data_IF_274638764021
#
_entry.id   IF_274638764021
#
_cell.length_a   1.000
_cell.length_b   1.000
_cell.length_c   1.000
_cell.angle_alpha   90.00
_cell.angle_beta   90.00
_cell.angle_gamma   90.00
#
_symmetry.space_group_name_H-M   'P 1'
#
loop_
_entity.id
_entity.type
_entity.pdbx_description
1 polymer ?
#
# COMPACT_ATOMS: atom_id res chain seq x y z
N UNK A 1 23.89 -3.85 -7.55
CA UNK A 1 23.90 -2.50 -7.01
C UNK A 1 22.18 -1.70 -7.61
N UNK A 2 21.35 -1.79 -7.08
CA UNK A 2 19.81 -1.29 -7.72
C UNK A 2 20.19 0.29 -7.84
N UNK A 3 20.50 0.50 -9.76
CA UNK A 3 20.01 1.76 -9.64
C UNK A 3 19.36 2.77 -8.68
N UNK A 4 19.40 4.56 -8.67
CA UNK A 4 18.66 5.17 -7.56
C UNK A 4 17.76 5.64 -8.77
N UNK A 5 16.35 5.79 -7.83
CA UNK A 5 15.65 5.97 -8.68
C UNK A 5 15.25 7.40 -9.18
N UNK A 6 15.04 7.87 -10.33
CA UNK A 6 15.20 9.33 -10.43
C UNK A 6 13.77 10.35 -10.39
N UNK A 7 13.97 11.67 -9.64
CA UNK A 7 12.90 12.17 -9.64
C UNK A 7 11.70 12.18 -10.36
N UNK A 8 12.25 11.79 -11.63
CA UNK A 8 11.26 12.30 -12.62
C UNK A 8 9.99 11.47 -12.70
N UNK A 9 10.76 9.85 -12.24
CA UNK A 9 9.94 8.90 -12.37
C UNK A 9 8.81 8.48 -10.69
N UNK A 10 9.50 9.56 -9.78
CA UNK A 10 8.25 10.03 -8.69
C UNK A 10 7.39 11.13 -9.18
N UNK A 11 7.51 11.70 -9.71
CA UNK A 11 6.38 12.77 -10.61
C UNK A 11 5.59 12.21 -11.17
N UNK A 12 6.47 10.91 -12.22
CA UNK A 12 5.60 10.67 -13.19
C UNK A 12 4.27 9.88 -12.19
N UNK A 13 4.80 8.62 -11.58
CA UNK A 13 4.34 7.89 -10.32
C UNK A 13 3.13 8.68 -9.93
N UNK A 14 3.07 9.88 -9.16
CA UNK A 14 2.21 10.47 -8.80
C UNK A 14 1.01 10.83 -9.94
N UNK A 15 1.47 11.32 -10.77
CA UNK A 15 0.68 11.72 -12.00
C UNK A 15 -0.19 10.65 -12.92
N UNK A 16 0.37 9.52 -12.53
CA UNK A 16 -0.34 8.07 -12.48
C UNK A 16 -1.12 7.86 -11.64
N UNK A 17 -1.16 7.88 -10.52
CA UNK A 17 -2.01 7.39 -9.63
C UNK A 17 -3.24 8.61 -9.78
N UNK A 18 -3.06 9.77 -9.39
CA UNK A 18 -4.32 10.68 -10.26
C UNK A 18 -4.89 10.60 -11.60
N UNK A 19 -4.11 10.19 -12.49
CA UNK A 19 -4.80 9.88 -13.42
C UNK A 19 -5.51 8.85 -13.53
N UNK A 20 -5.20 7.77 -12.94
CA UNK A 20 -5.44 6.45 -12.87
C UNK A 20 -6.96 6.52 -11.43
N UNK A 21 -7.15 7.28 -10.68
CA UNK A 21 -8.09 7.26 -9.40
C UNK A 21 -9.49 7.30 -10.39
N UNK A 22 -9.79 7.36 -11.50
CA UNK A 22 -11.12 6.55 -11.70
C UNK A 22 -11.19 5.23 -12.23
N UNK A 23 -10.57 4.74 -12.23
CA UNK A 23 -10.47 3.16 -12.91
C UNK A 23 -9.21 2.44 -11.87
N UNK A 24 -8.94 3.10 -10.53
CA UNK A 24 -8.23 2.19 -9.65
C UNK A 24 -8.82 0.67 -9.16
N UNK A 25 -10.34 1.17 -9.04
CA UNK A 25 -10.93 -0.30 -8.20
C UNK A 25 -11.25 -1.38 -9.93
N UNK A 26 -11.05 -1.21 -10.51
CA UNK A 26 -11.11 -2.16 -11.71
C UNK A 26 -9.85 -2.95 -11.34
N UNK A 27 -9.02 -2.76 -11.27
CA UNK A 27 -7.78 -4.00 -10.11
C UNK A 27 -8.31 -4.66 -9.27
N UNK A 28 -8.59 -4.04 -8.22
CA UNK A 28 -8.96 -4.69 -7.22
C UNK A 28 -10.34 -5.66 -7.32
N UNK A 29 -11.12 -5.26 -8.12
CA UNK A 29 -12.47 -6.11 -8.40
C UNK A 29 -12.78 -7.05 -9.45
N UNK A 30 -11.00 -7.05 -10.16
CA UNK A 30 -10.60 -7.64 -11.31
C UNK A 30 -11.71 -8.12 -12.49
N UNK A 31 -11.43 -6.52 -12.64
CA UNK A 31 -12.40 -6.04 -13.91
C UNK A 31 -11.81 -5.59 -15.01
N UNK A 32 -12.22 -5.63 -16.44
CA UNK A 32 -11.02 -5.07 -17.88
C UNK A 32 -9.98 -5.78 -18.08
N UNK A 33 -9.29 -4.99 -17.80
CA UNK A 33 -7.78 -5.90 -18.20
C UNK A 33 -7.36 -6.03 -17.02
N UNK A 34 -7.90 -6.36 -15.94
CA UNK A 34 -7.55 -7.19 -14.47
C UNK A 34 -8.38 -8.10 -14.66
N UNK A 35 -9.04 -8.87 -15.59
CA UNK A 35 -9.76 -10.10 -15.33
C UNK A 35 -9.00 -11.05 -15.90
N UNK A 36 -8.40 -11.94 -15.33
CA UNK A 36 -7.40 -13.29 -15.14
C UNK A 36 -8.76 -14.19 -15.63
N UNK A 37 -10.28 -14.43 -15.56
CA UNK A 37 -10.77 -15.44 -15.76
C UNK A 37 -11.25 -15.99 -14.15
N UNK A 38 -12.29 -16.59 -14.16
CA UNK A 38 -12.99 -17.69 -12.95
C UNK A 38 -12.06 -17.41 -11.97
N UNK A 39 -11.36 -18.03 -12.63
CA UNK A 39 -10.38 -19.28 -11.44
C UNK A 39 -9.29 -18.48 -11.06
N UNK A 40 -8.71 -17.23 -11.62
CA UNK A 40 -7.20 -16.83 -11.20
C UNK A 40 -8.05 -15.90 -10.01
N UNK A 41 -9.30 -15.27 -10.68
CA UNK A 41 -10.51 -13.87 -10.00
C UNK A 41 -10.83 -14.84 -8.82
N UNK A 42 -10.81 -15.94 -8.40
CA UNK A 42 -11.41 -16.67 -7.68
C UNK A 42 -10.48 -17.10 -6.25
N UNK A 43 -9.16 -17.43 -6.63
CA UNK A 43 -7.87 -17.04 -5.97
C UNK A 43 -7.64 -15.90 -5.34
N UNK A 44 -7.61 -14.86 -6.20
CA UNK A 44 -7.58 -13.69 -5.45
C UNK A 44 -8.48 -12.99 -4.38
N UNK A 45 -9.45 -13.40 -4.66
CA UNK A 45 -10.48 -12.82 -3.71
C UNK A 45 -10.35 -14.27 -2.49
N UNK A 46 -10.03 -14.95 -2.72
CA UNK A 46 -9.64 -15.97 -1.23
C UNK A 46 -8.57 -16.21 -0.66
N UNK A 47 -7.29 -15.09 -1.13
CA UNK A 47 -6.39 -14.48 -0.45
C UNK A 47 -6.17 -13.31 -0.20
N UNK A 48 -7.31 -12.74 -0.51
CA UNK A 48 -7.87 -11.46 0.26
C UNK A 48 -8.29 -11.33 1.54
N UNK A 49 -9.10 -12.52 1.21
CA UNK A 49 -10.10 -12.91 2.46
C UNK A 49 -9.28 -13.71 3.71
N UNK A 50 -7.57 -13.91 3.44
CA UNK A 50 -6.78 -14.60 4.42
C UNK A 50 -6.22 -13.36 4.79
N UNK A 51 -5.77 -12.42 3.63
CA UNK A 51 -5.23 -11.09 4.14
C UNK A 51 -6.22 -10.12 4.78
N UNK A 52 -7.40 -10.19 5.05
CA UNK A 52 -8.36 -9.83 5.68
C UNK A 52 -8.29 -10.08 6.96
N UNK A 53 -8.63 -11.57 7.25
CA UNK A 53 -8.45 -12.39 8.65
C UNK A 53 -7.70 -11.50 9.55
N UNK A 54 -6.02 -11.84 8.59
CA UNK A 54 -5.18 -11.52 9.50
C UNK A 54 -5.18 -9.36 9.52
N UNK A 55 -6.04 -9.03 9.04
CA UNK A 55 -6.06 -7.45 9.76
C UNK A 55 -6.83 -7.07 10.85
N UNK A 56 -8.02 -8.58 10.95
CA UNK A 56 -8.91 -8.26 11.58
C UNK A 56 -8.58 -8.80 12.79
N UNK A 57 -7.92 -9.96 12.70
CA UNK A 57 -7.11 -10.34 14.15
C UNK A 57 -6.28 -9.33 14.83
N UNK A 58 -4.90 -8.67 13.71
CA UNK A 58 -4.53 -7.59 14.33
C UNK A 58 -5.64 -6.30 15.18
N UNK A 59 -6.43 -6.28 14.70
CA UNK A 59 -7.29 -5.58 15.29
C UNK A 59 -6.99 -4.40 16.04
N UNK A 60 -6.82 -3.04 14.43
CA UNK A 60 -6.15 -1.64 14.73
C UNK A 60 -6.73 -0.97 15.62
N UNK A 61 -6.98 -0.76 16.28
CA UNK A 61 -7.82 0.38 17.31
C UNK A 61 -7.15 1.68 17.75
N UNK A 62 -8.22 2.77 18.49
CA UNK A 62 -7.98 3.98 18.62
C UNK A 62 -7.50 4.72 17.87
N UNK A 63 -6.56 5.47 17.96
CA UNK A 63 -5.95 6.61 16.50
C UNK A 63 -5.40 5.73 15.92
N UNK A 64 -5.64 6.01 14.41
CA UNK A 64 -4.65 5.19 13.72
C UNK A 64 -4.35 6.09 12.26
N UNK A 65 -3.23 5.77 12.21
CA UNK A 65 -2.66 6.34 10.83
C UNK A 65 -2.97 5.22 9.40
N UNK A 66 -3.59 5.52 8.46
CA UNK A 66 -2.70 5.17 7.33
C UNK A 66 -2.51 6.33 6.07
N UNK A 67 -1.56 5.73 5.65
CA UNK A 67 -0.36 6.09 4.42
C UNK A 67 -1.01 5.47 2.76
N UNK A 68 -1.09 6.36 2.43
CA UNK A 68 -1.71 5.95 0.73
C UNK A 68 -2.60 5.59 0.25
N UNK A 69 -4.00 5.93 1.45
CA UNK A 69 -5.54 5.42 1.74
C UNK A 69 -6.09 4.81 0.19
N UNK A 70 -5.61 5.61 -0.77
CA UNK A 70 -6.42 5.67 -1.69
C UNK A 70 -8.02 5.08 -2.29
N UNK A 71 -8.59 4.85 -2.72
CA UNK A 71 -9.92 4.61 -2.89
C UNK A 71 -10.56 4.68 -2.07
N UNK A 72 -10.29 4.06 -0.67
CA UNK A 72 -10.97 3.75 0.71
C UNK A 72 -11.13 2.47 0.56
N UNK A 73 -10.72 1.47 0.06
CA UNK A 73 -10.94 0.05 0.59
C UNK A 73 -10.92 -0.38 2.00
N UNK A 74 -9.60 -0.39 2.27
CA UNK A 74 -8.48 -0.48 3.89
C UNK A 74 -9.57 0.87 4.68
N UNK A 75 -9.69 1.97 4.50
CA UNK A 75 -10.50 2.87 5.03
C UNK A 75 -11.61 2.66 5.62
N UNK A 76 -12.44 1.91 4.75
CA UNK A 76 -13.89 1.65 5.13
C UNK A 76 -14.09 -0.05 6.31
N UNK A 77 -13.02 -0.55 6.17
CA UNK A 77 -12.29 -1.88 7.03
C UNK A 77 -12.15 -0.76 8.42
N UNK A 78 -10.91 -0.26 8.14
CA UNK A 78 -10.16 1.04 9.63
C UNK A 78 -11.35 1.03 10.51
N UNK A 79 -12.43 1.53 9.78
CA UNK A 79 -13.12 2.69 10.70
C UNK A 79 -14.43 1.79 11.38
N UNK A 80 -14.14 0.30 11.10
CA UNK A 80 -15.55 -0.65 11.98
C UNK A 80 -14.46 -0.23 13.38
N UNK A 81 -13.40 -0.91 13.45
CA UNK A 81 -12.39 -0.73 14.88
C UNK A 81 -12.11 0.35 15.26
N UNK A 82 -11.20 1.43 14.40
CA UNK A 82 -10.83 2.15 14.96
C UNK A 82 -11.59 3.56 15.33
N UNK A 83 -11.05 4.13 16.53
CA UNK A 83 -11.50 5.16 17.42
C UNK A 83 -11.47 6.72 16.35
N UNK A 84 -10.10 6.84 15.66
CA UNK A 84 -10.26 8.09 14.37
C UNK A 84 -9.28 7.40 13.63
N UNK A 85 -9.21 7.82 12.14
CA UNK A 85 -8.31 7.83 11.21
C UNK A 85 -7.61 9.01 10.55
N UNK A 86 -6.53 9.00 10.60
CA UNK A 86 -5.63 10.12 10.00
C UNK A 86 -5.20 9.52 8.45
N UNK A 87 -5.93 9.61 7.27
CA UNK A 87 -5.37 9.21 6.00
C UNK A 87 -4.32 10.48 5.11
N UNK A 88 -3.54 9.96 4.65
CA UNK A 88 -2.65 10.55 4.49
C UNK A 88 -2.38 10.32 3.15
N UNK A 89 -2.61 10.70 1.44
CA UNK A 89 -2.58 10.69 0.06
C UNK A 89 -1.58 11.98 -0.05
N UNK A 90 -1.24 11.71 -1.65
CA UNK A 90 -0.63 12.90 -2.37
C UNK A 90 -1.57 13.31 -3.57
N UNK A 91 -2.56 11.97 -3.71
CA UNK A 91 -3.48 12.91 -4.76
C UNK A 91 -4.88 12.99 -4.44
N UNK A 92 -5.26 14.36 -4.63
CA UNK A 92 -6.56 14.87 -3.79
C UNK A 92 -7.92 14.07 -5.01
N UNK A 93 -7.71 13.25 -5.74
CA UNK A 93 -8.66 12.42 -6.86
C UNK A 93 -8.95 11.35 -5.71
N UNK A 94 -7.94 10.94 -5.06
CA UNK A 94 -7.55 9.29 -4.13
C UNK A 94 -8.67 10.16 -2.80
N UNK A 95 -8.25 10.81 -2.74
CA UNK A 95 -8.81 11.53 -1.25
C UNK A 95 -10.17 12.04 -1.51
N UNK A 96 -10.76 12.60 -2.77
CA UNK A 96 -12.29 13.05 -2.93
C UNK A 96 -13.41 11.31 -3.18
N UNK A 97 -12.12 10.57 -3.63
CA UNK A 97 -12.98 9.23 -3.73
C UNK A 97 -13.53 8.06 -2.28
N UNK A 98 -12.29 8.47 -1.75
CA UNK A 98 -11.85 8.01 -0.49
C UNK A 98 -13.15 8.57 0.49
N UNK A 99 -13.22 9.88 0.35
CA UNK A 99 -14.26 10.90 1.49
C UNK A 99 -15.22 10.05 1.01
N UNK A 100 -15.82 10.36 -0.08
CA UNK A 100 -17.30 9.96 -0.69
C UNK A 100 -17.47 8.17 -0.69
N UNK A 101 -16.79 7.54 -0.58
CA UNK A 101 -16.87 5.91 -0.17
C UNK A 101 -17.10 5.74 1.41
N UNK A 102 -15.99 6.36 1.99
CA UNK A 102 -16.32 6.35 3.86
C UNK A 102 -17.36 7.14 4.41
N UNK A 103 -17.30 8.20 3.40
CA UNK A 103 -18.68 8.82 4.58
C UNK A 103 -18.80 8.99 5.91
N UNK A 104 -17.62 9.24 6.44
CA UNK A 104 -17.44 9.13 8.08
C UNK A 104 -16.83 10.53 8.49
N UNK A 105 -17.05 10.73 9.72
CA UNK A 105 -16.39 11.79 10.27
C UNK A 105 -15.46 11.63 11.50
N UNK A 106 -14.90 10.32 11.67
CA UNK A 106 -13.86 9.64 11.99
C UNK A 106 -12.61 9.85 10.87
N UNK A 107 -12.67 10.04 9.93
CA UNK A 107 -11.80 10.25 9.39
C UNK A 107 -11.35 11.43 8.72
N UNK A 108 -10.20 11.70 8.82
CA UNK A 108 -9.77 13.01 8.52
C UNK A 108 -8.16 12.81 7.58
N UNK A 109 -8.15 14.08 6.57
CA UNK A 109 -7.18 13.71 5.29
C UNK A 109 -6.48 14.90 5.50
N UNK A 110 -5.50 14.28 5.26
CA UNK A 110 -4.05 14.94 4.48
C UNK A 110 -3.39 14.73 3.51
N UNK A 111 -3.50 15.90 2.54
CA UNK A 111 -2.86 15.98 1.56
C UNK A 111 -1.42 16.20 1.36
N UNK A 112 -0.36 15.37 1.09
CA UNK A 112 0.95 15.26 1.21
C UNK A 112 1.95 14.20 0.45
N UNK A 113 2.74 15.08 -0.02
CA UNK A 113 4.21 13.77 -0.56
C UNK A 113 4.27 13.13 0.81
N UNK A 114 4.19 11.60 0.62
CA UNK A 114 4.95 10.57 1.70
C UNK A 114 5.80 10.13 1.45
N UNK A 115 6.91 10.48 0.75
CA UNK A 115 8.41 10.93 0.77
C UNK A 115 9.00 12.16 1.67
N UNK A 116 7.98 13.14 2.05
CA UNK A 116 8.64 14.25 2.90
C UNK A 116 7.82 14.64 4.15
N UNK A 117 6.21 13.77 4.25
CA UNK A 117 5.63 13.84 5.14
C UNK A 117 6.21 13.37 6.79
N UNK A 118 5.70 14.01 7.70
CA UNK A 118 6.28 13.66 8.53
C UNK A 118 5.43 13.36 9.65
N UNK A 119 5.08 12.14 10.66
CA UNK A 119 3.70 12.28 11.99
C UNK A 119 3.94 13.57 12.90
N UNK A 120 2.82 13.89 12.96
CA UNK A 120 2.19 15.07 13.65
C UNK A 120 2.07 14.92 14.97
N UNK A 121 1.98 13.79 15.33
CA UNK A 121 1.98 12.98 16.49
C UNK A 121 2.05 11.51 16.67
N UNK A 122 2.13 10.64 17.64
CA UNK A 122 2.18 9.25 17.43
C UNK A 122 0.75 8.42 17.87
N UNK A 123 0.57 7.40 17.17
CA UNK A 123 -0.83 6.84 16.48
C UNK A 123 -0.96 5.57 17.53
N UNK A 124 -1.63 4.88 17.84
CA UNK A 124 -2.09 3.57 18.33
C UNK A 124 -2.13 2.73 17.14
N UNK A 125 -2.16 2.54 15.73
CA UNK A 125 -1.93 2.02 14.81
C UNK A 125 -1.60 2.40 13.69
N UNK A 126 -1.17 2.00 12.73
CA UNK A 126 -0.35 2.52 11.42
C UNK A 126 -0.10 1.18 10.62
N UNK A 127 -1.42 1.50 9.32
CA UNK A 127 -1.32 0.65 8.03
C UNK A 127 -1.05 1.94 6.50
N UNK A 128 -0.30 0.89 6.00
CA UNK A 128 -0.29 1.02 4.31
C UNK A 128 -0.24 0.00 3.05
N UNK A 129 -1.06 0.07 2.48
CA UNK A 129 -2.01 -0.73 1.69
C UNK A 129 -1.65 -0.61 0.49
N UNK A 130 -0.89 -1.70 -0.54
CA UNK A 130 -0.03 -1.68 -1.64
C UNK A 130 0.87 -0.15 -2.00
N UNK A 131 1.52 0.18 -1.03
CA UNK A 131 2.27 1.45 -0.87
C UNK A 131 3.52 0.63 -1.05
N UNK A 132 3.80 -0.12 0.27
CA UNK A 132 5.05 -0.40 0.08
C UNK A 132 6.58 -0.86 -1.12
N UNK A 133 5.60 -1.33 -2.48
CA UNK A 133 6.45 -1.66 -3.42
C UNK A 133 6.66 -0.16 -4.06
N UNK A 134 6.17 0.68 -3.97
CA UNK A 134 5.98 2.12 -4.63
C UNK A 134 7.41 2.74 -3.86
N UNK A 135 8.01 2.58 -3.06
CA UNK A 135 9.16 3.08 -2.40
C UNK A 135 10.28 2.63 -2.54
N UNK A 136 11.13 3.84 -3.20
CA UNK A 136 12.51 3.27 -3.90
C UNK A 136 13.01 2.61 -2.88
N UNK A 137 14.39 1.55 -3.29
CA UNK A 137 14.59 0.72 -2.26
C UNK A 137 15.39 1.34 -1.34
N UNK A 138 16.26 2.57 -1.85
CA UNK A 138 17.43 3.19 -1.05
C UNK A 138 16.51 4.31 0.44
N UNK A 139 15.02 4.62 0.01
CA UNK A 139 13.97 5.20 0.76
C UNK A 139 13.44 4.26 1.94
N UNK A 140 13.48 3.19 1.76
CA UNK A 140 12.79 2.74 2.14
C UNK A 140 13.35 2.52 3.63
N UNK A 141 14.56 1.99 4.19
CA UNK A 141 14.51 2.06 5.49
C UNK A 141 14.23 3.82 6.43
N UNK A 142 14.46 4.69 5.41
CA UNK A 142 14.01 5.82 5.63
C UNK A 142 12.18 5.69 6.40
N UNK A 143 11.63 5.39 4.97
CA UNK A 143 10.09 5.35 5.40
C UNK A 143 9.65 4.32 6.85
N UNK A 144 10.49 2.80 6.51
CA UNK A 144 10.23 2.43 8.15
C UNK A 144 10.82 3.45 9.34
N UNK A 145 11.79 3.89 9.18
CA UNK A 145 11.97 4.87 10.39
C UNK A 145 10.96 5.78 10.43
N UNK A 146 10.05 5.97 9.59
CA UNK A 146 8.87 7.02 10.03
C UNK A 146 8.02 6.58 10.92
N UNK A 147 7.24 5.34 10.14
CA UNK A 147 6.13 4.49 10.67
C UNK A 147 7.25 4.30 12.33
N UNK A 148 7.98 3.72 12.46
CA UNK A 148 8.35 3.48 14.01
C UNK A 148 8.02 4.59 14.47
N UNK A 149 8.50 6.26 14.49
CA UNK A 149 8.05 7.48 15.03
C UNK A 149 6.76 7.54 15.17
N UNK A 150 5.79 7.34 14.01
CA UNK A 150 4.78 7.74 14.08
C UNK A 150 3.88 6.79 15.16
N UNK A 151 4.50 5.68 15.34
CA UNK A 151 3.25 4.76 16.54
C UNK A 151 3.84 4.88 18.03
N UNK A 152 2.88 5.08 18.73
CA UNK A 152 3.38 4.69 20.26
C UNK A 152 4.38 3.48 20.82
N UNK A 153 5.07 3.25 21.81
CA UNK A 153 5.80 2.21 22.05
C UNK A 153 4.40 1.07 22.27
N UNK A 154 4.55 -0.44 21.74
CA UNK A 154 3.42 -1.21 21.59
C UNK A 154 2.28 -0.94 20.31
N UNK A 155 2.00 0.05 19.65
CA UNK A 155 1.45 0.70 18.76
C UNK A 155 1.50 -0.62 17.79
N UNK A 156 0.10 -0.63 16.80
CA UNK A 156 0.36 -1.86 15.77
C UNK A 156 0.77 -1.23 14.36
N UNK A 157 1.40 -2.29 13.86
CA UNK A 157 1.28 -2.03 12.18
C UNK A 157 0.78 -2.83 11.48
N UNK A 158 0.25 -2.41 10.54
CA UNK A 158 -0.60 -3.61 9.30
C UNK A 158 0.30 -3.02 7.71
N UNK A 159 1.33 -4.03 6.83
CA UNK A 159 0.88 -3.44 5.25
C UNK A 159 0.48 -4.65 4.55
N UNK A 160 0.36 -4.43 3.28
CA UNK A 160 0.17 -5.62 2.24
C UNK A 160 0.61 -5.12 1.21
N UNK A 161 1.12 -5.94 0.52
CA UNK A 161 1.62 -5.56 -1.18
C UNK A 161 1.31 -6.90 -2.18
N UNK A 162 1.37 -6.13 -3.54
CA UNK A 162 1.50 -8.37 -4.21
C UNK A 162 2.70 -8.20 -4.11
N UNK A 163 3.12 -9.90 -4.78
CA UNK A 163 3.89 -10.07 -4.80
C UNK A 163 4.66 -10.53 -6.34
N UNK A 164 5.69 -10.60 -6.39
CA UNK A 164 6.12 -11.07 -7.66
C UNK A 164 5.56 -11.65 -8.75
N UNK A 165 4.10 -11.67 -9.33
CA UNK A 165 3.19 -12.44 -10.22
C UNK A 165 2.06 -11.63 -11.12
N UNK A 166 2.91 -11.92 -12.44
CA UNK A 166 2.41 -11.25 -13.87
C UNK A 166 0.28 -11.31 -13.13
N UNK A 167 -0.38 -12.27 -12.93
CA UNK A 167 -1.57 -12.08 -12.88
C UNK A 167 -2.07 -11.05 -11.77
N UNK A 168 -1.29 -10.17 -10.55
CA UNK A 168 -1.25 -9.66 -9.91
C UNK A 168 -1.87 -8.07 -10.52
N UNK A 169 -1.24 -7.92 -11.78
CA UNK A 169 -1.16 -6.83 -12.70
C UNK A 169 -2.31 -6.66 -14.22
N UNK A 170 -2.36 -5.65 -14.48
CA UNK A 170 -3.22 -6.11 -15.79
C UNK A 170 -2.54 -6.93 -17.46
N UNK A 171 -2.89 -7.20 -17.94
CA UNK A 171 -2.84 -8.26 -18.58
C UNK A 171 -2.00 -7.80 -20.37
N UNK A 172 -1.95 -6.11 -20.06
CA UNK A 172 -0.95 -5.34 -21.16
C UNK A 172 -0.39 -4.76 -20.17
N UNK A 173 0.40 -5.47 -18.98
CA UNK A 173 1.23 -5.00 -18.32
C UNK A 173 2.77 -6.17 -18.37
N UNK A 174 3.69 -5.85 -18.07
CA UNK A 174 4.99 -6.41 -18.05
C UNK A 174 5.45 -6.15 -16.59
N UNK A 175 6.02 -7.18 -15.59
CA UNK A 175 6.50 -7.02 -14.40
C UNK A 175 7.85 -6.04 -14.67
N UNK A 176 8.44 -5.50 -13.90
CA UNK A 176 10.37 -5.04 -14.18
C UNK A 176 10.90 -6.55 -14.28
N UNK A 177 12.21 -6.30 -14.90
CA UNK A 177 13.43 -6.95 -14.58
C UNK A 177 13.83 -7.59 -13.39
N UNK A 178 14.13 -8.52 -12.89
CA UNK A 178 14.63 -8.49 -11.42
C UNK A 178 14.95 -7.92 -10.55
N UNK A 179 15.98 -7.37 -11.20
CA UNK A 179 16.69 -6.06 -10.20
C UNK A 179 16.59 -4.89 -10.82
N UNK A 180 15.12 -4.49 -11.65
CA UNK A 180 14.89 -3.52 -11.72
C UNK A 180 13.55 -2.74 -10.82
N UNK A 181 13.82 -1.38 -10.70
CA UNK A 181 13.20 -0.98 -9.12
C UNK A 181 11.95 -0.17 -10.40
N UNK A 182 11.83 -0.08 -11.50
CA UNK A 182 10.83 0.89 -12.81
C UNK A 182 10.20 -0.09 -13.54
N UNK A 183 8.66 0.47 -13.36
CA UNK A 183 7.90 -0.35 -14.30
C UNK A 183 7.20 0.40 -15.37
N UNK A 184 6.93 0.40 -16.25
CA UNK A 184 5.71 0.80 -17.28
C UNK A 184 3.89 0.05 -17.13
N UNK A 185 3.23 1.63 -16.65
CA UNK A 185 1.91 0.85 -16.01
C UNK A 185 1.08 2.14 -17.14
N UNK A 186 -0.14 1.35 -18.02
CA UNK A 186 -0.67 1.98 -19.02
C UNK A 186 -2.27 2.17 -18.12
N UNK A 187 -2.95 3.38 -18.66
CA UNK A 187 -4.40 3.26 -18.50
C UNK A 187 -5.41 2.72 -19.68
N UNK A 188 -6.56 2.92 -19.29
CA UNK A 188 -7.07 2.40 -20.37
C UNK A 188 -7.64 3.39 -21.13
N UNK A 189 -6.95 4.76 -21.57
CA UNK A 189 -6.87 5.23 -22.57
C UNK A 189 -5.23 5.20 -23.05
N UNK A 190 -4.64 4.45 -22.90
CA UNK A 190 -3.44 4.05 -23.45
C UNK A 190 -2.18 5.13 -23.06
N UNK A 191 -2.46 5.89 -22.05
CA UNK A 191 -1.02 7.18 -21.37
C UNK A 191 -0.44 5.92 -20.65
N UNK A 192 1.16 6.24 -20.86
CA UNK A 192 1.72 5.25 -20.27
C UNK A 192 2.58 6.18 -19.32
N UNK A 193 2.95 5.84 -18.08
CA UNK A 193 3.77 6.25 -17.13
C UNK A 193 5.02 5.05 -16.19
N UNK A 194 6.08 5.62 -16.13
CA UNK A 194 6.87 4.94 -15.20
C UNK A 194 6.42 5.46 -13.53
N UNK A 195 6.64 3.88 -12.50
CA UNK A 195 6.19 3.80 -11.44
C UNK A 195 7.59 3.25 -10.83
N UNK A 196 7.57 3.25 -9.59
CA UNK A 196 8.45 2.35 -8.83
C UNK A 196 7.51 1.32 -8.39
N UNK A 197 8.11 -0.31 -8.79
CA UNK A 197 7.74 -1.40 -8.06
C UNK A 197 8.52 -2.16 -7.72
N UNK A 198 8.75 -2.73 -6.27
CA UNK A 198 9.58 -3.48 -5.90
C UNK A 198 8.65 -4.35 -5.46
N UNK A 199 9.83 -5.76 -5.34
CA UNK A 199 9.12 -6.85 -4.59
C UNK A 199 10.06 -6.97 -3.52
N UNK A 200 9.91 -7.99 -2.59
CA UNK A 200 10.14 -8.19 -1.15
C UNK A 200 10.40 -9.63 -1.02
N UNK A 201 11.50 -9.84 -0.27
CA UNK A 201 11.59 -11.44 0.54
C UNK A 201 11.06 -10.89 1.84
N UNK A 202 10.12 -11.73 2.45
CA UNK A 202 9.14 -12.14 3.58
C UNK A 202 10.94 -11.72 5.05
N UNK A 203 12.14 -12.66 4.90
CA UNK A 203 12.51 -11.97 5.61
C UNK A 203 13.62 -11.15 5.80
N UNK A 204 13.72 -10.99 4.80
CA UNK A 204 14.76 -9.36 4.41
C UNK A 204 13.56 -7.87 4.74
N UNK A 205 12.36 -8.53 4.63
CA UNK A 205 11.80 -7.54 4.64
C UNK A 205 11.58 -6.91 6.13
N UNK A 206 10.93 -7.85 6.70
CA UNK A 206 10.79 -8.13 8.58
C UNK A 206 11.94 -7.72 9.24
N UNK A 207 13.74 -8.14 8.85
CA UNK A 207 14.89 -7.87 9.64
C UNK A 207 15.26 -6.79 9.30
N UNK A 208 14.61 -5.59 8.24
CA UNK A 208 14.70 -4.25 7.67
C UNK A 208 13.60 -3.69 8.73
N UNK A 209 12.64 -4.28 9.09
CA UNK A 209 11.24 -3.52 10.14
C UNK A 209 12.41 -3.62 11.67
N UNK A 210 12.73 -4.87 11.97
CA UNK A 210 13.63 -4.96 13.32
C UNK A 210 14.91 -3.98 13.25
N UNK A 211 15.37 -3.66 11.67
CA UNK A 211 16.44 -2.29 12.58
C UNK A 211 16.33 -1.36 13.26
N UNK A 212 14.51 -0.49 13.01
CA UNK A 212 14.19 0.44 13.59
C UNK A 212 12.92 0.59 14.50
N UNK A 213 12.73 -0.89 15.03
CA UNK A 213 12.19 -1.21 16.72
C UNK A 213 10.61 -1.46 16.07
N UNK A 214 10.84 -2.23 14.83
CA UNK A 214 9.28 -2.27 14.51
C UNK A 214 9.19 -4.14 14.31
N UNK A 215 8.92 -4.91 15.16
CA UNK A 215 8.63 -6.40 15.47
C UNK A 215 7.69 -6.73 14.42
N UNK A 216 8.17 -7.11 13.18
CA UNK A 216 6.85 -7.60 12.41
C UNK A 216 6.86 -9.05 11.58
N UNK A 217 6.02 -9.94 11.88
CA UNK A 217 5.52 -11.25 11.39
C UNK A 217 5.69 -10.67 9.57
N UNK A 218 6.19 -10.99 8.91
CA UNK A 218 5.95 -10.92 7.14
C UNK A 218 5.31 -12.69 6.70
N UNK A 219 4.47 -12.22 6.08
CA UNK A 219 4.17 -13.85 5.47
C UNK A 219 3.67 -12.98 3.92
N UNK A 220 3.19 -14.63 3.03
CA UNK A 220 2.95 -14.89 1.80
C UNK A 220 1.64 -15.54 1.85
N UNK A 221 0.86 -15.20 1.14
CA UNK A 221 -0.25 -15.83 0.08
C UNK A 221 -0.04 -16.97 -0.49
N UNK A 222 -0.41 -17.65 -0.36
CA UNK A 222 -0.12 -18.84 -1.86
C UNK A 222 0.30 -18.33 -2.97
N UNK A 223 -0.26 -17.08 -3.76
CA UNK A 223 0.32 -16.78 -4.95
C UNK A 223 0.69 -15.45 -5.17
N UNK A 224 -0.47 -14.12 -4.30
CA UNK A 224 -0.40 -12.60 -4.91
C UNK A 224 0.05 -11.80 -3.79
N UNK A 225 0.16 -12.47 -2.46
CA UNK A 225 0.00 -11.09 -1.43
C UNK A 225 0.89 -11.44 -0.68
N UNK A 226 1.73 -10.50 -0.14
CA UNK A 226 2.93 -10.13 1.07
C UNK A 226 2.38 -9.15 2.37
N UNK A 227 2.08 -9.82 3.59
CA UNK A 227 1.71 -8.98 4.17
C UNK A 227 2.34 -8.77 5.42
N UNK A 228 2.39 -7.70 6.28
CA UNK A 228 2.96 -7.83 7.76
C UNK A 228 1.99 -7.48 8.94
N UNK A 229 2.47 -7.87 9.93
CA UNK A 229 1.56 -7.50 11.42
C UNK A 229 2.30 -7.54 12.35
N UNK A 230 2.10 -6.40 12.60
CA UNK A 230 3.80 -6.58 13.75
C UNK A 230 3.09 -4.97 14.67
N UNK A 231 4.61 -5.07 15.93
CA UNK A 231 4.23 -4.04 16.85
C UNK A 231 5.67 -3.30 16.92
N UNK A 232 5.30 -1.68 17.03
CA UNK A 232 6.84 -1.15 17.69
C UNK A 232 6.99 -1.87 18.92
N UNK A 233 8.32 -2.21 19.58
CA UNK A 233 8.90 -1.85 20.67
C UNK A 233 9.14 -0.57 21.88
#
# INVERSE_FOLDING_TARGET
MRDTVSPDVLTDMVDYYRARAAEYDEWWYRRGRYDHGAEQNGRWFAEMEEVFAAFDVLNLTGDVLELAPGTGIWTERLIKTASSVMAVDASPEMVELNRAKVASDRVSYTLADLFAWQPDRSYDGVCFCFWISHIPSERLDGFLTTIAAALRPGGKVFFVDGRREPLTTANNHQLPEQDAQVMTRKLNDGRAYQIVKNFYDPAALAARCARVGLTVDVRETATFFLYGTGTRE
#
